data_IF_431663711054
#
_entry.id   IF_431663711054
#
_cell.length_a   1.000
_cell.length_b   1.000
_cell.length_c   1.000
_cell.angle_alpha   90.00
_cell.angle_beta   90.00
_cell.angle_gamma   90.00
#
_symmetry.space_group_name_H-M   'P 1'
#
loop_
_entity.id
_entity.type
_entity.pdbx_description
1 polymer ?
#
# COMPACT_ATOMS: atom_id res chain seq x y z
N UNK A 1 -4.70 6.31 10.70
CA UNK A 1 -4.77 4.68 10.93
C UNK A 1 -6.63 3.89 10.70
N UNK A 2 -6.47 3.17 9.93
CA UNK A 2 -7.93 2.34 9.64
C UNK A 2 -7.59 1.06 9.85
N UNK A 3 -8.69 0.28 10.66
CA UNK A 3 -8.68 -1.44 10.60
C UNK A 3 -9.70 -1.72 10.01
N UNK A 4 -9.72 -3.21 8.93
CA UNK A 4 -10.48 -3.99 8.75
C UNK A 4 -10.16 -5.09 8.95
N UNK A 5 -11.63 -5.60 8.96
CA UNK A 5 -11.61 -7.31 8.97
C UNK A 5 -11.47 -7.64 8.19
N UNK A 6 -10.58 -8.99 8.14
CA UNK A 6 -10.87 -9.73 6.80
C UNK A 6 -10.57 -11.41 7.06
N UNK A 7 -11.11 -11.89 6.93
CA UNK A 7 -11.83 -13.28 7.08
C UNK A 7 -11.27 -14.00 8.30
N UNK A 8 -11.44 -13.27 9.58
CA UNK A 8 -11.49 -13.20 10.93
C UNK A 8 -10.13 -12.93 11.74
N UNK A 9 -9.13 -12.36 10.94
CA UNK A 9 -7.88 -11.54 10.75
C UNK A 9 -8.27 -10.03 10.68
N UNK A 10 -7.66 -9.06 11.02
CA UNK A 10 -7.16 -7.74 10.99
C UNK A 10 -6.49 -6.84 10.55
N UNK A 11 -6.83 -6.21 9.34
CA UNK A 11 -5.42 -5.59 8.46
C UNK A 11 -5.90 -3.94 9.26
N UNK A 12 -4.20 -3.60 9.77
CA UNK A 12 -4.36 -2.27 10.16
C UNK A 12 -3.28 -1.58 9.20
N UNK A 13 -4.43 -0.13 8.42
CA UNK A 13 -3.59 0.47 7.68
C UNK A 13 -2.94 2.10 7.80
N UNK A 14 -1.83 2.80 7.67
CA UNK A 14 -1.37 3.82 8.06
C UNK A 14 -0.92 4.61 6.29
N UNK A 15 -1.03 5.58 6.26
CA UNK A 15 -0.53 6.25 5.09
C UNK A 15 -0.19 7.48 5.38
N UNK A 16 1.25 8.21 5.15
CA UNK A 16 2.09 8.87 5.49
C UNK A 16 2.81 9.29 3.92
N UNK A 17 2.43 10.76 4.07
CA UNK A 17 3.29 12.28 2.96
C UNK A 17 4.36 12.31 4.07
N UNK A 18 5.13 12.97 3.01
CA UNK A 18 6.48 13.47 3.38
C UNK A 18 7.62 12.76 4.11
N UNK A 19 7.31 11.48 3.68
CA UNK A 19 8.18 10.88 4.41
C UNK A 19 9.87 10.87 4.30
N UNK A 20 10.99 10.78 5.05
CA UNK A 20 12.41 11.39 4.58
C UNK A 20 12.98 10.23 5.40
N UNK A 21 12.56 9.21 6.10
CA UNK A 21 13.60 8.30 6.52
C UNK A 21 13.22 6.71 5.38
N UNK A 22 13.14 6.86 4.22
CA UNK A 22 12.91 5.46 3.02
C UNK A 22 13.93 4.84 3.07
N UNK A 23 15.15 5.21 3.41
CA UNK A 23 16.05 4.70 3.33
C UNK A 23 16.70 3.93 4.68
N UNK A 24 16.77 4.61 5.66
CA UNK A 24 17.18 3.72 6.95
C UNK A 24 15.88 2.59 7.25
N UNK A 25 14.73 2.82 6.92
CA UNK A 25 13.28 1.97 6.53
C UNK A 25 13.35 0.39 5.74
N UNK A 26 13.98 0.66 4.94
CA UNK A 26 14.36 0.27 3.53
C UNK A 26 15.72 -1.14 4.93
N UNK A 27 16.90 -0.27 5.07
CA UNK A 27 17.72 -0.91 5.34
C UNK A 27 17.26 -1.94 6.52
N UNK A 28 16.60 -0.94 7.37
CA UNK A 28 16.10 -2.21 8.84
C UNK A 28 15.17 -3.22 8.22
N UNK A 29 14.26 -3.54 7.19
CA UNK A 29 13.64 -4.31 6.86
C UNK A 29 14.74 -5.56 5.84
N UNK A 30 15.36 -4.89 4.97
CA UNK A 30 16.37 -5.33 4.50
C UNK A 30 17.32 -6.62 4.89
N UNK A 31 18.13 -5.81 6.33
CA UNK A 31 18.41 -6.26 7.71
C UNK A 31 17.38 -7.00 8.41
N UNK A 32 16.44 -7.33 8.62
CA UNK A 32 15.69 -8.15 9.16
C UNK A 32 14.76 -7.54 10.66
N UNK A 33 15.77 -6.52 10.95
CA UNK A 33 15.62 -5.59 11.89
C UNK A 33 14.32 -4.82 11.97
N UNK A 34 13.57 -4.55 11.33
CA UNK A 34 12.16 -4.20 11.64
C UNK A 34 11.01 -4.32 12.84
N UNK A 35 11.45 -3.67 13.99
CA UNK A 35 10.09 -4.12 14.28
C UNK A 35 9.37 -3.15 14.83
N UNK A 36 8.29 -3.04 15.10
CA UNK A 36 7.12 -4.21 14.47
C UNK A 36 7.32 -4.63 13.32
N UNK A 37 7.09 -6.00 12.93
CA UNK A 37 7.09 -6.39 11.82
C UNK A 37 5.63 -5.79 10.75
N UNK A 38 6.09 -5.06 9.73
CA UNK A 38 5.39 -3.88 8.87
C UNK A 38 5.61 -3.92 7.35
N UNK A 39 4.86 -3.88 6.83
CA UNK A 39 4.37 -3.82 5.10
C UNK A 39 4.69 -2.47 4.80
N UNK A 40 5.60 -1.69 4.23
CA UNK A 40 5.46 -0.37 3.72
C UNK A 40 5.59 -0.87 2.33
N UNK A 41 4.56 -0.16 1.94
CA UNK A 41 4.47 0.04 0.08
C UNK A 41 4.74 1.33 -0.16
N UNK A 42 5.50 1.25 -1.16
CA UNK A 42 4.92 2.90 -1.79
C UNK A 42 3.58 3.31 -2.50
N UNK A 43 2.99 4.39 -2.09
CA UNK A 43 1.40 4.50 -2.34
C UNK A 43 1.39 5.02 -3.60
N UNK A 44 1.76 5.29 -4.41
CA UNK A 44 1.90 6.25 -5.68
C UNK A 44 2.37 4.74 -6.96
N UNK A 45 2.62 3.56 -6.19
CA UNK A 45 3.00 2.49 -7.36
C UNK A 45 2.69 1.13 -6.77
N UNK A 46 1.21 1.22 -5.72
CA UNK A 46 1.08 -0.24 -5.19
C UNK A 46 1.37 -1.37 -5.99
N UNK A 47 0.61 -1.50 -7.45
CA UNK A 47 0.65 -2.19 -8.03
C UNK A 47 2.19 -2.95 -8.30
N UNK A 48 3.23 -1.91 -8.17
CA UNK A 48 4.58 -2.58 -8.24
C UNK A 48 5.65 -2.70 -7.17
N UNK A 49 4.71 -2.01 -5.97
CA UNK A 49 5.53 -1.96 -4.96
C UNK A 49 4.88 -3.70 -4.21
N UNK A 50 4.29 -4.08 -4.82
CA UNK A 50 3.88 -5.33 -4.13
C UNK A 50 4.69 -7.02 -5.18
N UNK A 51 5.10 -6.52 -6.04
CA UNK A 51 6.04 -7.00 -6.71
C UNK A 51 7.41 -6.90 -6.14
N UNK A 52 7.95 -5.72 -5.83
CA UNK A 52 9.79 -5.31 -5.40
C UNK A 52 9.54 -5.50 -4.04
N UNK A 53 8.92 -5.72 -3.32
CA UNK A 53 9.32 -5.51 -2.05
C UNK A 53 9.02 -4.00 -1.52
N UNK A 54 8.14 -3.40 -1.69
CA UNK A 54 7.87 -2.01 -0.48
C UNK A 54 8.34 -0.57 -1.11
N UNK A 55 8.70 -0.46 -0.56
CA UNK A 55 9.19 0.71 -0.85
C UNK A 55 11.23 1.37 -1.83
N UNK A 56 11.20 2.64 -1.94
CA UNK A 56 12.36 3.00 -2.12
C UNK A 56 13.19 4.12 -1.42
N UNK A 57 13.91 4.33 -1.37
CA UNK A 57 14.95 5.43 -0.90
C UNK A 57 14.53 6.76 -1.23
N UNK A 58 13.96 7.09 -2.21
CA UNK A 58 13.39 8.14 -3.40
C UNK A 58 11.50 8.32 -2.71
N UNK A 59 11.31 7.08 -2.15
CA UNK A 59 10.04 7.51 -1.88
C UNK A 59 9.29 8.21 -0.40
N UNK A 60 7.85 9.20 -0.75
CA UNK A 60 8.11 9.89 0.05
C UNK A 60 6.54 9.75 0.21
N UNK A 61 5.79 8.85 -0.27
CA UNK A 61 3.96 8.29 0.09
C UNK A 61 4.29 6.82 0.25
N UNK A 62 3.90 6.68 1.51
CA UNK A 62 3.65 5.33 1.90
C UNK A 62 2.74 5.12 2.33
N UNK A 63 2.31 3.66 2.27
CA UNK A 63 1.55 3.34 3.12
C UNK A 63 2.14 2.19 3.91
N UNK A 64 1.41 1.80 4.86
CA UNK A 64 2.52 1.25 5.53
C UNK A 64 0.58 -0.02 6.25
N UNK A 65 0.80 -1.11 6.37
CA UNK A 65 0.19 -2.30 6.00
C UNK A 65 0.94 -3.67 7.40
N UNK A 66 -0.14 -3.70 8.02
CA UNK A 66 -0.37 -4.74 9.04
C UNK A 66 -1.24 -5.45 9.46
N UNK A 67 -1.44 -7.22 9.23
CA UNK A 67 -2.19 -7.91 9.86
C UNK A 67 -2.26 -8.23 11.37
N UNK A 68 -3.00 -8.24 11.95
CA UNK A 68 -3.37 -8.60 13.52
C UNK A 68 -2.13 -7.49 14.28
N UNK A 69 -2.44 -6.70 13.92
CA UNK A 69 -1.53 -5.31 14.55
C UNK A 69 -2.59 -5.00 16.05
N UNK A 70 -1.96 -4.46 16.98
CA UNK A 70 -2.27 -4.46 18.11
C UNK A 70 -2.32 -2.34 18.16
N UNK A 71 -2.79 -1.78 18.94
CA UNK A 71 -2.88 -0.39 19.05
C UNK A 71 -1.50 0.32 19.55
N UNK A 72 -0.51 -0.07 20.17
CA UNK A 72 0.51 -0.08 20.70
C UNK A 72 1.39 -0.12 19.45
N UNK A 73 1.39 -1.36 18.97
CA UNK A 73 2.41 -1.79 17.71
C UNK A 73 2.29 -0.68 16.25
N UNK A 74 1.29 -0.18 16.45
CA UNK A 74 0.84 0.50 14.92
C UNK A 74 1.11 2.04 15.43
N UNK A 75 1.16 2.46 16.55
CA UNK A 75 1.80 3.64 17.11
C UNK A 75 3.45 3.63 17.41
N UNK A 76 3.92 1.69 17.43
CA UNK A 76 5.10 2.44 17.09
C UNK A 76 5.38 2.43 16.13
N UNK A 77 4.76 1.65 14.50
CA UNK A 77 4.69 2.44 13.14
C UNK A 77 5.22 3.44 13.15
N UNK A 78 4.25 4.22 13.70
CA UNK A 78 4.01 5.57 13.24
C UNK A 78 5.42 6.20 14.09
N UNK A 79 5.30 5.57 15.05
CA UNK A 79 7.07 6.57 15.57
C UNK A 79 8.16 6.50 14.41
N UNK A 80 8.19 5.17 13.66
CA UNK A 80 9.38 4.99 12.77
C UNK A 80 9.16 5.87 12.16
N UNK A 81 8.03 6.71 11.50
CA UNK A 81 8.00 7.38 10.18
C UNK A 81 7.81 8.47 10.44
N UNK A 82 9.26 9.26 9.95
CA UNK A 82 9.13 10.65 9.77
C UNK A 82 8.73 11.37 8.65
N UNK A 83 7.66 11.35 8.71
CA UNK A 83 6.37 12.13 8.02
C UNK A 83 5.76 12.44 8.59
N UNK A 84 4.18 12.81 7.60
CA UNK A 84 2.82 13.06 8.50
C UNK A 84 1.88 12.19 7.90
N UNK A 85 0.94 11.24 8.89
CA UNK A 85 -0.03 10.51 8.43
C UNK A 85 -1.13 11.39 8.00
N UNK A 86 -1.67 11.23 6.96
CA UNK A 86 -2.58 11.63 6.31
C UNK A 86 -4.17 10.67 6.09
N UNK A 87 -5.44 11.05 5.91
CA UNK A 87 -6.29 10.12 5.63
C UNK A 87 -5.97 9.37 4.62
N UNK A 88 -6.01 8.47 4.56
CA UNK A 88 -6.60 7.29 3.61
C UNK A 88 -7.47 7.41 2.28
N UNK A 89 -8.11 8.22 2.29
CA UNK A 89 -9.26 8.73 1.39
C UNK A 89 -8.42 9.11 -0.16
N UNK A 90 -7.09 10.03 0.65
CA UNK A 90 -6.45 10.66 -0.21
C UNK A 90 -5.56 9.93 -1.66
N UNK A 91 -5.27 8.70 -1.02
CA UNK A 91 -5.16 7.77 -1.59
C UNK A 91 -5.48 7.44 -3.36
N UNK A 92 -7.48 7.54 -3.07
CA UNK A 92 -8.16 8.00 -4.64
C UNK A 92 -7.68 9.52 -5.17
N UNK A 93 -7.58 10.21 -4.56
CA UNK A 93 -7.33 11.51 -5.46
C UNK A 93 -5.74 11.61 -5.83
N UNK A 94 -4.94 11.01 -5.37
CA UNK A 94 -3.40 10.86 -6.06
C UNK A 94 -3.07 9.54 -6.80
N UNK A 95 -4.36 8.88 -7.05
CA UNK A 95 -4.25 7.61 -7.72
C UNK A 95 -4.06 7.97 -9.36
N UNK A 96 -2.78 7.45 -9.84
CA UNK A 96 -2.69 8.02 -11.29
C UNK A 96 -3.51 6.89 -12.14
N UNK A 97 -4.52 6.91 -12.80
CA UNK A 97 -5.97 6.48 -13.09
C UNK A 97 -4.80 5.72 -14.62
N UNK A 98 -4.28 6.55 -15.47
CA UNK A 98 -3.70 6.06 -16.67
C UNK A 98 -2.62 4.86 -16.35
N UNK A 99 -1.55 5.11 -15.59
CA UNK A 99 -0.98 4.16 -14.93
C UNK A 99 -1.59 2.82 -14.55
N UNK A 100 -2.66 2.96 -13.54
CA UNK A 100 -3.58 1.57 -13.51
C UNK A 100 -4.11 0.99 -14.53
N UNK A 101 -4.89 1.51 -15.09
CA UNK A 101 -4.99 1.53 -16.48
C UNK A 101 -4.22 0.62 -17.11
N UNK A 102 -3.15 1.36 -17.56
CA UNK A 102 -2.36 0.18 -18.70
C UNK A 102 -1.31 -0.55 -17.70
N UNK A 103 -1.53 -0.66 -16.32
CA UNK A 103 -0.85 -2.20 -15.62
C UNK A 103 -1.79 -3.29 -15.61
N UNK A 104 -2.80 -2.85 -15.52
CA UNK A 104 -4.16 -3.79 -15.56
C UNK A 104 -4.35 -4.31 -16.86
N UNK A 105 -4.05 -3.98 -17.79
CA UNK A 105 -4.48 -4.02 -19.67
C UNK A 105 -6.07 -3.39 -19.27
N UNK A 106 -6.82 -2.31 -18.57
CA UNK A 106 -8.13 -2.40 -18.76
C UNK A 106 -7.93 -1.21 -20.05
N UNK A 107 -9.39 -2.10 -20.56
CA UNK A 107 -9.61 -1.35 -22.07
C UNK A 107 -11.24 -0.38 -21.37
N UNK A 108 -11.25 0.95 -22.79
CA UNK A 108 -12.25 1.81 -22.67
C UNK A 108 -13.01 1.27 -22.40
N UNK A 109 -13.33 0.21 -23.50
CA UNK A 109 -14.72 -0.95 -23.94
C UNK A 109 -15.06 -1.75 -22.15
N UNK A 110 -14.31 -2.16 -21.89
CA UNK A 110 -14.45 -2.97 -20.82
C UNK A 110 -15.02 -1.57 -19.14
N UNK A 111 -14.39 -0.10 -19.28
CA UNK A 111 -14.87 0.44 -18.69
C UNK A 111 -15.81 1.19 -19.00
N UNK A 112 -16.81 1.15 -20.28
CA UNK A 112 -18.00 0.81 -20.48
C UNK A 112 -19.15 0.33 -19.88
N UNK A 113 -19.03 -0.87 -19.25
CA UNK A 113 -19.49 -2.31 -18.91
C UNK A 113 -19.28 -2.18 -17.14
N UNK A 114 -18.34 -2.19 -17.04
CA UNK A 114 -18.15 -2.06 -15.72
C UNK A 114 -17.47 -0.63 -14.85
N UNK A 115 -17.29 -1.08 -13.35
CA UNK A 115 -16.48 0.06 -12.43
C UNK A 115 -15.22 -0.49 -12.98
N UNK A 116 -13.84 0.99 -12.68
CA UNK A 116 -12.42 0.30 -12.67
C UNK A 116 -12.26 -0.69 -11.39
N UNK A 117 -13.11 -0.53 -10.30
CA UNK A 117 -12.66 -1.13 -9.53
C UNK A 117 -12.80 -2.64 -9.63
N UNK A 118 -14.01 -3.10 -10.29
CA UNK A 118 -14.57 -4.19 -10.46
C UNK A 118 -13.60 -5.01 -11.48
N UNK A 119 -13.35 -4.26 -12.40
CA UNK A 119 -12.27 -4.49 -13.47
C UNK A 119 -10.87 -4.99 -12.78
N UNK A 120 -10.51 -4.00 -12.02
CA UNK A 120 -9.29 -4.68 -11.10
C UNK A 120 -9.06 -5.76 -10.32
N UNK A 121 -10.43 -5.84 -9.54
CA UNK A 121 -10.80 -6.59 -8.57
C UNK A 121 -10.75 -7.98 -9.45
N UNK A 122 -11.98 -8.31 -10.77
CA UNK A 122 -11.55 -9.53 -11.75
C UNK A 122 -9.98 -9.76 -12.00
N UNK A 123 -9.08 -9.14 -12.06
CA UNK A 123 -7.67 -9.22 -12.75
C UNK A 123 -6.88 -9.60 -11.83
N UNK A 124 -7.13 -9.10 -10.30
CA UNK A 124 -6.52 -10.00 -9.13
C UNK A 124 -7.10 -11.26 -8.61
N UNK A 125 -7.98 -11.51 -8.77
CA UNK A 125 -9.08 -13.29 -8.78
C UNK A 125 -8.32 -14.33 -9.98
N UNK A 126 -8.70 -13.49 -11.77
CA UNK A 126 -7.98 -14.18 -11.98
C UNK A 126 -6.61 -14.74 -12.39
N UNK A 127 -5.76 -14.01 -11.22
CA UNK A 127 -4.43 -13.76 -11.58
C UNK A 127 -3.56 -15.17 -11.28
N UNK A 128 -4.15 -15.92 -10.16
CA UNK A 128 -3.88 -17.62 -10.08
C UNK A 128 -4.63 -18.32 -11.35
N UNK A 129 -5.34 -18.05 -11.78
CA UNK A 129 -6.06 -18.86 -13.07
C UNK A 129 -5.14 -18.90 -13.91
N UNK A 130 -4.30 -18.52 -14.33
CA UNK A 130 -3.46 -18.43 -15.34
C UNK A 130 -1.88 -18.71 -15.72
#
# INVERSE_FOLDING_TARGET
>A
MKTYDVDGSTLSLSLFSDVTNCKELLDSMQAGTLEPEVAFLNASLITESLKRCGISESTTYVLAARFNASIDEMRAVEKLMNGKEIDLKVLEERANKAQILKHYKISSVELGISSLADAITCRIAARDAL
#
